data_IF_471767210993
#
_entry.id   IF_471767210993
#
_cell.length_a   1.000
_cell.length_b   1.000
_cell.length_c   1.000
_cell.angle_alpha   90.00
_cell.angle_beta   90.00
_cell.angle_gamma   90.00
#
_symmetry.space_group_name_H-M   'P 1'
#
loop_
_entity.id
_entity.type
_entity.pdbx_description
1 polymer ?
#
# COMPACT_ATOMS: atom_id res chain seq x y z
N UNK A 1 0.42 -17.94 -0.70
CA UNK A 1 1.53 -17.71 -1.79
C UNK A 1 3.12 -17.29 -1.00
N UNK A 2 4.01 -18.08 -1.93
CA UNK A 2 5.50 -18.56 -1.30
C UNK A 2 6.35 -16.83 -1.06
N UNK A 3 7.62 -16.75 -0.60
CA UNK A 3 7.90 -15.47 -0.20
C UNK A 3 8.10 -14.71 -1.33
N UNK A 4 9.18 -15.48 -2.37
CA UNK A 4 9.50 -15.15 -3.84
C UNK A 4 8.59 -14.97 -4.32
N UNK A 5 7.29 -15.70 -4.67
CA UNK A 5 6.31 -15.06 -5.38
C UNK A 5 5.60 -13.74 -4.86
N UNK A 6 5.69 -13.56 -3.83
CA UNK A 6 5.51 -11.92 -2.83
C UNK A 6 5.97 -10.84 -3.78
N UNK A 7 7.54 -11.42 -3.46
CA UNK A 7 8.34 -10.05 -3.86
C UNK A 7 7.85 -10.19 -5.74
N UNK A 8 7.92 -11.01 -6.11
CA UNK A 8 8.08 -10.67 -7.54
C UNK A 8 6.41 -10.14 -7.68
N UNK A 9 5.08 -10.72 -7.26
CA UNK A 9 4.45 -9.60 -7.42
C UNK A 9 4.23 -8.40 -7.19
N UNK A 10 4.83 -7.64 -6.04
CA UNK A 10 5.25 -6.58 -5.48
C UNK A 10 6.16 -5.90 -6.79
N UNK A 11 7.13 -6.88 -7.18
CA UNK A 11 7.82 -5.64 -8.51
C UNK A 11 7.49 -5.52 -9.46
N UNK A 12 6.35 -6.62 -9.78
CA UNK A 12 5.78 -6.45 -11.20
C UNK A 12 4.54 -5.31 -10.93
N UNK A 13 4.19 -5.01 -9.62
CA UNK A 13 3.60 -3.41 -9.77
C UNK A 13 3.69 -2.41 -9.61
N UNK A 14 4.97 -2.70 -9.29
CA UNK A 14 6.37 -1.46 -9.32
C UNK A 14 6.53 -0.87 -10.49
N UNK A 15 6.96 -2.04 -11.72
CA UNK A 15 6.84 -2.07 -13.09
C UNK A 15 6.02 -1.71 -13.93
N UNK A 16 5.03 -1.78 -13.65
CA UNK A 16 3.46 -1.55 -14.14
C UNK A 16 2.38 -1.07 -13.65
N UNK A 17 2.88 0.58 -13.26
CA UNK A 17 1.68 1.43 -12.53
C UNK A 17 0.57 1.04 -13.12
N UNK A 18 -0.73 1.56 -12.75
CA UNK A 18 -1.91 1.29 -13.35
C UNK A 18 -3.03 1.87 -12.35
N UNK A 19 -4.54 0.95 -12.79
CA UNK A 19 -5.57 1.83 -12.02
C UNK A 19 -5.43 1.25 -10.36
N UNK A 20 -5.91 1.45 -9.53
CA UNK A 20 -6.27 1.13 -8.46
C UNK A 20 -6.37 -0.57 -8.25
N UNK A 21 -6.71 -1.24 -9.55
CA UNK A 21 -7.01 -2.84 -9.69
C UNK A 21 -5.98 -3.59 -9.55
N UNK A 22 -4.68 -2.79 -10.09
CA UNK A 22 -3.47 -3.60 -9.85
C UNK A 22 -3.28 -3.72 -8.40
N UNK A 23 -3.19 -2.98 -7.63
CA UNK A 23 -2.94 -2.18 -5.86
C UNK A 23 -4.02 -3.64 -5.19
N UNK A 24 -4.78 -3.29 -5.70
CA UNK A 24 -6.35 -4.30 -4.53
C UNK A 24 -5.89 -6.12 -5.30
N UNK A 25 -5.52 -6.72 -6.37
CA UNK A 25 -5.34 -7.76 -6.61
C UNK A 25 -3.71 -8.03 -6.10
N UNK A 26 -3.28 -7.14 -5.94
CA UNK A 26 -1.86 -7.57 -5.30
C UNK A 26 -1.93 -8.25 -3.60
N UNK A 27 -2.80 -7.67 -2.78
CA UNK A 27 -3.11 -7.15 -1.85
C UNK A 27 -3.81 -8.27 -1.43
N UNK A 28 -5.11 -8.80 -2.48
CA UNK A 28 -5.77 -10.13 -2.40
C UNK A 28 -4.86 -11.38 -2.44
N UNK A 29 -3.93 -11.19 -3.63
CA UNK A 29 -3.18 -12.71 -3.87
C UNK A 29 -2.50 -13.23 -2.91
N UNK A 30 -1.77 -11.93 -1.85
CA UNK A 30 -0.48 -11.80 -1.14
C UNK A 30 -1.91 -12.26 0.67
N UNK A 31 -3.38 -12.35 0.46
CA UNK A 31 -3.83 -12.04 1.25
C UNK A 31 -3.71 -11.00 2.47
N UNK A 32 -3.51 -9.63 2.43
CA UNK A 32 -2.98 -8.81 2.77
C UNK A 32 -3.84 -7.53 2.94
N UNK A 33 -4.79 -8.15 2.11
CA UNK A 33 -5.93 -6.79 1.85
C UNK A 33 -6.61 -6.38 3.39
N UNK A 34 -6.82 -5.16 3.98
CA UNK A 34 -6.80 -4.74 4.86
C UNK A 34 -7.91 -4.11 5.11
N UNK A 35 -9.45 -5.03 5.36
CA UNK A 35 -10.35 -4.19 5.23
C UNK A 35 -10.77 -2.68 6.44
N UNK A 36 -10.06 -3.87 7.61
CA UNK A 36 -10.33 -3.21 8.74
C UNK A 36 -8.95 -1.94 9.22
N UNK A 37 -8.51 -1.51 7.98
CA UNK A 37 -7.19 -0.31 7.75
C UNK A 37 -7.30 0.46 8.72
N UNK A 38 -8.38 0.98 9.19
CA UNK A 38 -8.54 2.05 10.30
C UNK A 38 -8.20 2.13 11.34
N UNK A 39 -8.09 0.62 12.12
CA UNK A 39 -7.53 -0.33 13.14
C UNK A 39 -6.46 0.21 13.09
N UNK A 40 -5.53 0.04 11.95
CA UNK A 40 -4.15 0.66 11.84
C UNK A 40 -4.14 2.24 12.21
N UNK A 41 -4.48 2.85 12.02
CA UNK A 41 -4.32 4.21 11.88
C UNK A 41 -4.84 5.22 13.60
N UNK A 42 -3.75 6.32 13.38
CA UNK A 42 -3.42 7.11 14.76
C UNK A 42 -4.44 8.22 14.29
N UNK A 43 -4.62 8.86 13.33
CA UNK A 43 -5.68 10.02 13.31
C UNK A 43 -7.05 9.82 12.85
N UNK A 44 -7.71 10.27 13.94
CA UNK A 44 -9.11 10.22 13.24
C UNK A 44 -9.78 11.82 13.39
N UNK A 45 -10.49 12.43 12.25
CA UNK A 45 -10.34 11.61 11.33
C UNK A 45 -9.51 11.17 10.10
N UNK A 46 -9.01 10.49 9.59
CA UNK A 46 -7.73 9.59 9.03
C UNK A 46 -7.24 10.79 8.16
N UNK A 47 -5.90 10.99 9.05
CA UNK A 47 -4.88 12.16 7.76
C UNK A 47 -3.65 11.00 6.97
N UNK A 48 -4.20 10.88 5.68
CA UNK A 48 -3.63 10.19 5.13
C UNK A 48 -1.76 10.67 5.15
N UNK A 49 -1.62 11.86 5.08
CA UNK A 49 -0.21 12.51 5.25
C UNK A 49 0.37 12.00 6.20
N UNK A 50 -0.05 12.66 7.16
CA UNK A 50 0.62 12.04 8.65
C UNK A 50 0.29 11.01 8.55
N UNK A 51 -0.63 10.03 8.34
CA UNK A 51 -0.04 8.12 8.41
C UNK A 51 1.04 8.11 7.31
N UNK A 52 1.30 8.11 6.74
CA UNK A 52 2.17 7.74 5.28
C UNK A 52 3.68 8.38 6.01
N UNK A 53 3.51 8.95 6.97
CA UNK A 53 4.70 9.94 8.03
C UNK A 53 5.60 8.44 8.89
N UNK A 54 4.81 7.21 9.15
CA UNK A 54 4.90 6.35 9.57
C UNK A 54 5.68 4.90 8.79
N UNK A 55 5.81 5.24 7.26
CA UNK A 55 6.11 4.44 6.38
C UNK A 55 8.26 3.89 6.97
N UNK A 56 8.78 4.64 7.68
CA UNK A 56 10.21 4.56 7.74
C UNK A 56 10.06 3.25 8.38
N UNK A 57 9.08 3.13 9.63
CA UNK A 57 9.09 2.15 10.91
C UNK A 57 7.99 1.11 10.31
N UNK A 58 7.16 1.06 9.42
CA UNK A 58 6.53 -0.15 9.31
C UNK A 58 7.21 -1.56 8.83
N UNK A 59 6.18 -2.37 9.37
CA UNK A 59 6.54 -3.75 8.89
C UNK A 59 5.39 -3.84 8.10
N UNK A 60 5.55 -5.01 7.43
CA UNK A 60 4.66 -5.69 6.00
C UNK A 60 3.06 -5.22 6.61
N UNK A 61 2.64 -5.58 7.29
CA UNK A 61 1.20 -5.31 7.95
C UNK A 61 0.96 -4.12 7.62
N UNK A 62 1.61 -3.44 8.55
CA UNK A 62 1.25 -1.95 8.32
C UNK A 62 1.06 -1.27 6.89
N UNK A 63 2.67 -1.64 5.83
CA UNK A 63 2.68 -1.36 4.77
C UNK A 63 1.05 -1.67 4.18
N UNK A 64 0.53 -2.44 4.44
CA UNK A 64 -0.09 -3.07 3.76
C UNK A 64 -1.81 -2.20 4.17
N UNK A 65 -1.98 -1.98 5.07
CA UNK A 65 -3.03 -1.17 5.34
C UNK A 65 -2.92 0.20 5.02
N UNK A 66 -1.90 1.20 4.60
CA UNK A 66 -1.48 2.48 4.22
C UNK A 66 -1.41 1.95 2.92
N UNK A 67 -0.96 0.97 2.06
CA UNK A 67 -1.64 1.10 0.79
C UNK A 67 -3.26 1.04 0.69
N UNK A 68 -4.11 -0.03 1.33
CA UNK A 68 -5.27 -0.21 1.80
C UNK A 68 -6.14 1.45 1.99
N UNK A 69 -5.04 1.99 2.62
CA UNK A 69 -5.96 3.19 3.67
C UNK A 69 -5.96 4.06 1.76
N UNK A 70 -4.69 4.22 1.08
CA UNK A 70 -4.49 5.15 -0.01
C UNK A 70 -5.55 4.60 -0.98
N UNK A 71 -6.36 3.02 -0.99
CA UNK A 71 -6.97 3.11 -2.66
C UNK A 71 -8.58 3.35 -1.96
N UNK A 72 -8.90 3.07 -0.66
CA UNK A 72 -10.43 3.70 -0.42
C UNK A 72 -9.94 5.24 -0.03
N UNK A 73 -8.85 6.32 -0.06
CA UNK A 73 -8.83 7.49 -0.68
C UNK A 73 -9.11 8.01 -1.87
N UNK A 74 -9.04 7.59 -3.03
CA UNK A 74 -9.11 7.37 -4.45
C UNK A 74 -10.94 7.16 -4.62
N UNK A 75 -10.97 6.11 -3.95
CA UNK A 75 -12.57 5.71 -3.75
C UNK A 75 -13.82 6.73 -3.43
N UNK A 76 -12.92 8.20 -2.68
CA UNK A 76 -14.02 8.87 -2.10
C UNK A 76 -13.97 10.21 -2.85
N UNK A 77 -12.14 9.81 -3.58
CA UNK A 77 -11.58 11.36 -4.06
C UNK A 77 -11.12 11.39 -5.29
N UNK A 78 -11.21 10.70 -6.40
CA UNK A 78 -10.90 10.32 -7.59
C UNK A 78 -10.09 10.91 -7.88
N UNK A 79 -8.49 10.38 -8.12
CA UNK A 79 -7.49 10.95 -8.63
C UNK A 79 -6.34 10.98 -7.57
N UNK A 80 -6.78 11.01 -6.66
CA UNK A 80 -5.76 10.82 -5.60
C UNK A 80 -4.80 9.85 -4.86
N UNK A 81 -5.18 8.54 -5.95
CA UNK A 81 -4.18 7.55 -6.18
C UNK A 81 -3.16 7.78 -7.02
N UNK A 82 -3.55 8.57 -8.00
CA UNK A 82 -2.81 9.13 -9.62
C UNK A 82 -1.32 9.95 -8.71
N UNK A 83 -2.45 10.75 -7.84
CA UNK A 83 -1.31 12.19 -7.38
C UNK A 83 -0.12 11.15 -6.29
N UNK A 84 -0.95 10.40 -5.71
CA UNK A 84 -0.04 9.29 -4.17
C UNK A 84 1.20 8.75 -5.38
N UNK A 85 1.10 8.19 -6.45
CA UNK A 85 1.82 7.68 -7.58
C UNK A 85 2.85 8.50 -8.02
N UNK A 86 2.45 9.38 -8.30
CA UNK A 86 3.25 10.56 -9.02
C UNK A 86 4.22 11.52 -7.65
N UNK A 87 3.60 11.39 -6.78
CA UNK A 87 4.67 11.56 -5.79
C UNK A 87 5.80 10.62 -4.97
N UNK A 88 5.57 9.39 -5.48
CA UNK A 88 6.38 8.46 -5.13
C UNK A 88 5.98 7.73 -4.19
N UNK A 89 4.75 8.12 -3.23
CA UNK A 89 4.02 7.69 -2.81
C UNK A 89 3.76 6.07 -2.57
N UNK A 90 3.13 5.67 -3.30
CA UNK A 90 2.78 3.96 -4.21
C UNK A 90 4.20 2.99 -4.32
N UNK A 91 4.70 3.39 -4.58
CA UNK A 91 6.23 2.91 -4.87
C UNK A 91 6.91 2.98 -3.66
N UNK A 92 6.43 4.30 -2.78
CA UNK A 92 7.69 3.69 -1.24
C UNK A 92 7.07 2.94 -0.65
N UNK A 93 5.63 2.71 -0.44
CA UNK A 93 5.05 1.56 0.34
C UNK A 93 5.59 0.23 -0.37
N UNK A 94 5.21 -0.27 -1.68
CA UNK A 94 6.01 -1.03 -2.07
C UNK A 94 6.97 -1.45 -1.89
N UNK A 95 7.73 -0.79 -2.19
CA UNK A 95 9.46 -0.95 -1.78
C UNK A 95 9.87 -0.96 -0.37
N UNK A 96 8.91 -0.72 0.16
CA UNK A 96 8.97 -1.20 1.99
C UNK A 96 8.65 -2.26 2.78
N UNK A 97 7.68 -2.29 1.12
CA UNK A 97 6.83 -4.23 1.63
C UNK A 97 7.78 -5.30 1.17
N UNK A 98 8.38 -4.90 0.40
CA UNK A 98 9.74 -6.11 -0.23
C UNK A 98 10.66 -6.25 0.64
N UNK A 99 11.11 -4.71 1.73
CA UNK A 99 12.36 -4.87 2.43
C UNK A 99 11.63 -5.99 3.78
N UNK A 100 10.63 -5.52 4.12
CA UNK A 100 9.92 -6.31 4.71
C UNK A 100 9.88 -7.69 4.95
N UNK A 101 9.70 -7.82 3.43
CA UNK A 101 9.68 -9.50 3.33
C UNK A 101 11.02 -9.75 3.13
N UNK A 102 12.34 -9.39 2.38
CA UNK A 102 13.29 -9.99 2.67
C UNK A 102 14.31 -9.89 4.01
N UNK A 103 14.15 -9.79 5.08
CA UNK A 103 14.91 -9.42 6.06
C UNK A 103 13.93 -10.52 7.45
#
# INVERSE_FOLDING_TARGET
MRLDEKIKAIQFAIDNPNSGEVYYKLLEDMNALKTNYWDYMTTEPIDCDVELERLAEADFELCAALLTMLLREDHFSNGTLMERHKNGQIDAILNKMMETLKN
#
